data_IF_410958501282
#
_entry.id   IF_410958501282
#
_cell.length_a   1.000
_cell.length_b   1.000
_cell.length_c   1.000
_cell.angle_alpha   90.00
_cell.angle_beta   90.00
_cell.angle_gamma   90.00
#
_symmetry.space_group_name_H-M   'P 1'
#
loop_
_entity.id
_entity.type
_entity.pdbx_description
1 polymer ?
#
# COMPACT_ATOMS: atom_id res chain seq x y z
N UNK A 1 63.63 -36.91 -70.11
CA UNK A 1 63.94 -37.20 -68.99
C UNK A 1 62.79 -37.34 -67.98
N UNK A 2 62.69 -38.56 -67.37
CA UNK A 2 61.69 -38.66 -66.12
C UNK A 2 61.28 -37.97 -65.73
N UNK A 3 59.54 -37.90 -66.06
CA UNK A 3 58.33 -37.22 -65.46
C UNK A 3 58.26 -37.87 -63.84
N UNK A 4 57.84 -37.51 -63.22
CA UNK A 4 56.89 -37.56 -61.99
C UNK A 4 55.60 -37.63 -62.39
N UNK A 5 55.14 -39.12 -61.53
CA UNK A 5 53.72 -39.07 -61.94
C UNK A 5 53.37 -38.50 -60.03
N UNK A 6 51.86 -37.71 -60.29
CA UNK A 6 51.24 -37.09 -58.93
C UNK A 6 50.25 -37.97 -59.22
N UNK A 7 50.10 -38.77 -57.33
CA UNK A 7 49.23 -39.35 -57.07
C UNK A 7 47.82 -38.98 -56.99
N UNK A 8 47.25 -39.43 -57.15
CA UNK A 8 45.13 -38.56 -57.22
C UNK A 8 44.73 -38.83 -55.87
N UNK A 9 45.82 -39.16 -54.96
CA UNK A 9 44.53 -39.90 -53.47
C UNK A 9 44.89 -38.90 -52.89
N UNK A 10 45.38 -37.41 -52.44
CA UNK A 10 45.08 -36.28 -51.26
C UNK A 10 44.49 -35.38 -51.45
N UNK A 11 43.11 -35.49 -51.96
CA UNK A 11 42.15 -34.22 -51.54
C UNK A 11 40.80 -34.56 -50.85
N UNK A 12 40.95 -35.61 -50.36
CA UNK A 12 39.92 -35.27 -49.01
C UNK A 12 40.48 -34.98 -47.32
N UNK A 13 41.01 -34.13 -47.15
CA UNK A 13 40.86 -33.88 -45.12
C UNK A 13 41.03 -32.40 -45.33
N UNK A 14 40.22 -32.08 -45.84
CA UNK A 14 40.11 -30.01 -45.45
C UNK A 14 38.49 -29.56 -45.22
N UNK A 15 37.69 -30.68 -44.52
CA UNK A 15 36.28 -29.78 -44.52
C UNK A 15 35.90 -30.48 -42.89
N UNK A 16 37.06 -30.50 -42.03
CA UNK A 16 36.46 -31.04 -40.52
C UNK A 16 36.79 -29.75 -39.42
N UNK A 17 37.51 -28.76 -40.04
CA UNK A 17 37.14 -27.30 -38.56
C UNK A 17 36.26 -26.70 -38.84
N UNK A 18 35.27 -26.71 -39.39
CA UNK A 18 34.23 -25.88 -39.19
C UNK A 18 32.79 -26.12 -38.21
N UNK A 19 32.73 -27.51 -38.75
CA UNK A 19 31.96 -27.83 -37.45
C UNK A 19 32.01 -28.08 -35.93
N UNK A 20 33.61 -28.46 -35.68
CA UNK A 20 33.80 -27.95 -34.29
C UNK A 20 33.54 -26.84 -33.49
N UNK A 21 33.54 -25.94 -33.96
CA UNK A 21 33.08 -24.71 -33.28
C UNK A 21 31.62 -24.59 -33.59
N UNK A 22 31.34 -24.97 -34.20
CA UNK A 22 29.47 -24.71 -34.23
C UNK A 22 28.75 -25.78 -32.84
N UNK A 23 29.62 -26.53 -32.65
CA UNK A 23 29.26 -27.69 -31.64
C UNK A 23 29.60 -26.91 -30.23
N UNK A 24 30.59 -26.95 -30.38
CA UNK A 24 31.39 -25.75 -29.28
C UNK A 24 30.77 -24.41 -29.04
N UNK A 25 30.28 -23.53 -29.70
CA UNK A 25 29.34 -22.75 -29.10
C UNK A 25 27.89 -22.93 -29.03
N UNK A 26 27.33 -23.87 -29.68
CA UNK A 26 26.18 -24.37 -29.13
C UNK A 26 25.91 -24.96 -28.01
N UNK A 27 27.11 -25.47 -27.81
CA UNK A 27 27.59 -26.13 -26.24
C UNK A 27 27.64 -25.06 -25.36
N UNK A 28 27.92 -24.02 -25.28
CA UNK A 28 28.49 -22.70 -24.59
C UNK A 28 27.44 -22.03 -24.22
N UNK A 29 26.36 -22.04 -25.03
CA UNK A 29 25.10 -21.20 -25.02
C UNK A 29 24.39 -21.91 -24.01
N UNK A 30 24.40 -23.42 -24.52
CA UNK A 30 23.51 -24.32 -23.80
C UNK A 30 23.94 -24.56 -22.35
N UNK A 31 25.06 -24.52 -22.17
CA UNK A 31 25.56 -23.84 -20.52
C UNK A 31 25.67 -22.79 -19.83
N UNK A 32 25.28 -21.74 -20.88
CA UNK A 32 24.97 -20.53 -20.16
C UNK A 32 23.37 -20.23 -19.80
N UNK A 33 22.57 -21.09 -21.00
CA UNK A 33 21.23 -21.15 -20.71
C UNK A 33 20.79 -22.16 -19.32
N UNK A 34 21.30 -23.00 -19.19
CA UNK A 34 21.40 -24.19 -17.91
C UNK A 34 21.66 -23.14 -16.59
N UNK A 35 22.88 -22.66 -16.33
CA UNK A 35 23.34 -21.43 -15.47
C UNK A 35 22.93 -20.51 -15.20
N UNK A 36 21.38 -19.81 -16.04
CA UNK A 36 20.74 -19.00 -16.18
C UNK A 36 19.38 -19.40 -15.59
N UNK A 37 19.18 -20.68 -15.56
CA UNK A 37 18.02 -21.10 -14.52
C UNK A 37 18.40 -21.75 -13.36
N UNK A 38 18.88 -20.63 -12.17
CA UNK A 38 18.86 -21.06 -10.86
C UNK A 38 17.32 -21.36 -10.62
N UNK A 39 16.90 -22.21 -9.82
CA UNK A 39 15.42 -22.05 -9.79
C UNK A 39 15.54 -20.85 -8.61
N UNK A 40 14.63 -20.31 -9.25
CA UNK A 40 14.17 -19.38 -7.62
C UNK A 40 13.78 -20.58 -6.41
N UNK A 41 14.43 -20.44 -5.73
CA UNK A 41 14.34 -21.78 -4.42
C UNK A 41 13.16 -20.73 -3.81
N UNK A 42 12.11 -21.20 -4.02
CA UNK A 42 10.88 -20.43 -3.02
C UNK A 42 11.88 -20.33 -1.46
N UNK A 43 11.55 -18.97 -1.32
CA UNK A 43 11.64 -18.25 0.05
C UNK A 43 11.34 -18.88 0.98
N UNK A 44 12.01 -19.37 1.97
CA UNK A 44 11.09 -20.58 3.14
C UNK A 44 10.71 -19.51 4.00
N UNK A 45 9.78 -18.86 3.48
CA UNK A 45 8.86 -18.29 4.61
C UNK A 45 8.55 -18.66 5.97
N UNK A 46 8.82 -19.50 6.64
CA UNK A 46 8.00 -20.35 7.80
C UNK A 46 8.41 -19.89 8.94
N UNK A 47 6.72 -19.91 9.50
CA UNK A 47 6.86 -19.27 10.85
C UNK A 47 7.00 -20.81 11.71
N UNK A 48 8.20 -20.92 12.22
CA UNK A 48 8.75 -22.16 12.73
C UNK A 48 7.87 -22.40 14.25
N UNK A 49 8.16 -20.89 15.15
CA UNK A 49 7.42 -21.55 16.38
C UNK A 49 7.13 -19.86 17.01
N UNK A 50 6.10 -20.62 18.44
CA UNK A 50 5.45 -19.62 19.00
C UNK A 50 5.95 -19.15 20.43
N UNK A 51 6.64 -18.36 20.89
CA UNK A 51 6.73 -18.27 22.09
C UNK A 51 6.46 -17.07 23.44
N UNK A 52 6.29 -17.53 24.32
CA UNK A 52 5.80 -16.22 24.98
C UNK A 52 6.67 -15.74 26.41
N UNK A 53 6.55 -14.51 26.99
CA UNK A 53 7.70 -14.62 28.43
C UNK A 53 6.43 -13.23 28.95
N UNK A 54 6.98 -13.17 30.33
CA UNK A 54 6.21 -11.77 30.88
C UNK A 54 7.12 -11.12 30.48
N UNK A 55 6.47 -9.50 30.70
CA UNK A 55 6.88 -8.38 30.31
C UNK A 55 8.07 -7.98 31.69
N UNK A 56 9.40 -7.56 31.28
CA UNK A 56 10.20 -7.72 32.48
C UNK A 56 9.15 -6.40 33.44
N UNK A 57 8.48 -5.19 32.67
CA UNK A 57 8.17 -4.22 33.93
C UNK A 57 6.98 -4.57 34.49
N UNK A 58 6.31 -6.51 34.73
CA UNK A 58 5.34 -7.16 35.13
C UNK A 58 3.88 -6.23 34.56
N UNK A 59 3.73 -5.45 33.53
CA UNK A 59 2.70 -4.84 33.09
C UNK A 59 1.86 -6.04 32.60
N UNK A 60 2.36 -6.65 31.74
CA UNK A 60 1.64 -7.72 30.91
C UNK A 60 2.50 -8.71 30.00
N UNK A 61 2.42 -9.36 29.25
CA UNK A 61 3.15 -10.37 28.42
C UNK A 61 3.54 -10.28 26.91
N UNK A 62 4.13 -11.03 26.31
CA UNK A 62 4.63 -10.82 25.29
C UNK A 62 4.52 -11.99 24.30
N UNK A 63 3.99 -11.86 23.13
CA UNK A 63 4.03 -13.24 22.12
C UNK A 63 5.00 -13.27 20.98
N UNK A 64 6.00 -13.71 20.49
CA UNK A 64 6.87 -13.53 19.85
C UNK A 64 6.84 -14.79 18.74
N UNK A 65 6.54 -14.41 17.71
CA UNK A 65 6.42 -15.25 16.11
C UNK A 65 7.93 -15.07 15.59
N UNK A 66 8.46 -16.54 16.12
CA UNK A 66 9.61 -16.57 15.15
C UNK A 66 9.96 -17.13 13.78
N UNK A 67 10.28 -15.76 12.77
CA UNK A 67 10.10 -16.13 11.48
C UNK A 67 11.48 -16.28 11.07
N UNK A 68 11.45 -17.08 9.94
CA UNK A 68 12.49 -16.97 9.17
C UNK A 68 13.02 -15.79 7.94
N UNK A 69 12.28 -15.16 7.64
CA UNK A 69 11.89 -13.93 7.01
C UNK A 69 11.41 -13.23 8.21
N UNK A 70 11.42 -11.50 7.94
CA UNK A 70 10.76 -10.55 8.25
C UNK A 70 9.43 -10.25 7.62
N UNK A 71 8.48 -10.33 8.26
CA UNK A 71 6.98 -10.04 7.38
C UNK A 71 7.01 -8.30 6.72
N UNK A 72 6.77 -9.02 5.59
CA UNK A 72 6.16 -7.76 4.85
C UNK A 72 5.19 -6.80 5.67
N UNK A 73 4.70 -7.00 6.06
CA UNK A 73 3.39 -5.78 6.76
C UNK A 73 2.48 -6.60 7.72
N UNK A 74 2.06 -6.09 8.79
CA UNK A 74 1.30 -6.88 9.84
C UNK A 74 0.02 -5.94 10.20
N UNK A 75 -1.03 -6.06 10.20
CA UNK A 75 -2.16 -5.64 11.17
C UNK A 75 -2.34 -6.63 12.46
N UNK A 76 -3.28 -5.71 13.38
CA UNK A 76 -3.14 -6.27 15.09
C UNK A 76 -5.02 -5.52 14.79
N UNK A 77 -6.05 -6.51 15.23
CA UNK A 77 -7.26 -5.91 15.41
C UNK A 77 -8.23 -6.48 16.52
N UNK A 78 -8.82 -5.82 17.41
CA UNK A 78 -9.10 -6.32 18.97
C UNK A 78 -10.51 -6.24 18.90
N UNK A 79 -11.12 -7.05 18.03
CA UNK A 79 -12.99 -7.12 18.04
C UNK A 79 -13.68 -7.20 19.07
N UNK A 80 -13.16 -8.15 19.85
CA UNK A 80 -13.91 -8.34 21.35
C UNK A 80 -12.38 -8.39 22.14
N UNK A 81 -13.31 -8.27 23.71
CA UNK A 81 -12.38 -8.02 24.57
C UNK A 81 -11.44 -9.24 25.37
N UNK A 82 -11.86 -10.78 24.83
CA UNK A 82 -11.12 -11.83 24.91
C UNK A 82 -10.52 -12.48 23.73
N UNK A 83 -10.64 -11.58 22.70
CA UNK A 83 -9.99 -11.91 20.68
C UNK A 83 -9.11 -10.70 20.38
N UNK A 84 -8.08 -11.06 20.36
CA UNK A 84 -7.39 -10.21 19.21
C UNK A 84 -6.64 -11.19 17.94
N UNK A 85 -7.45 -10.54 17.05
CA UNK A 85 -7.06 -11.05 15.48
C UNK A 85 -5.52 -10.19 15.04
N UNK A 86 -4.44 -10.95 14.44
CA UNK A 86 -3.38 -10.58 13.76
C UNK A 86 -3.64 -10.93 12.16
N UNK A 87 -3.50 -10.18 11.18
CA UNK A 87 -3.08 -10.52 9.85
C UNK A 87 -1.40 -10.18 9.15
N UNK A 88 -0.94 -11.54 9.43
CA UNK A 88 0.86 -11.21 8.72
C UNK A 88 0.53 -11.21 7.03
N UNK A 89 0.86 -9.99 6.81
CA UNK A 89 1.03 -9.67 4.89
C UNK A 89 2.35 -10.94 4.19
N UNK A 90 2.48 -11.62 3.93
CA UNK A 90 4.04 -12.18 3.11
C UNK A 90 3.26 -13.92 2.69
N UNK A 91 3.61 -13.38 1.39
CA UNK A 91 3.20 -14.61 0.48
C UNK A 91 3.62 -15.87 0.97
N UNK A 92 3.16 -17.15 0.76
CA UNK A 92 3.67 -18.78 1.44
C UNK A 92 4.25 -18.31 2.39
N UNK A 93 3.86 -17.75 3.70
CA UNK A 93 4.23 -18.29 5.43
C UNK A 93 3.70 -19.65 5.03
N UNK A 94 4.43 -21.06 5.32
CA UNK A 94 4.47 -22.30 5.95
C UNK A 94 4.16 -22.12 7.68
N UNK A 95 2.73 -22.64 7.96
CA UNK A 95 2.53 -22.67 8.73
C UNK A 95 2.35 -24.44 9.81
N UNK A 96 2.67 -25.07 8.65
CA UNK A 96 2.03 -26.87 8.73
C UNK A 96 3.34 -27.64 9.95
N UNK A 97 3.81 -26.54 10.36
CA UNK A 97 4.93 -27.34 11.38
C UNK A 97 5.01 -26.77 12.45
N UNK A 98 4.10 -25.66 12.85
CA UNK A 98 4.44 -24.66 14.35
C UNK A 98 4.46 -25.31 15.68
N UNK A 99 5.27 -25.37 16.24
CA UNK A 99 5.90 -25.56 18.10
C UNK A 99 4.79 -23.96 18.22
N UNK A 100 3.78 -24.74 18.68
CA UNK A 100 3.09 -23.58 19.61
C UNK A 100 3.60 -23.49 20.96
N UNK A 101 3.36 -22.24 21.73
CA UNK A 101 3.70 -22.46 23.24
C UNK A 101 2.95 -23.25 24.13
N UNK A 102 3.55 -23.39 25.33
CA UNK A 102 2.27 -24.35 26.18
C UNK A 102 1.62 -23.34 26.71
N UNK A 103 0.12 -23.38 27.15
CA UNK A 103 -1.13 -22.25 26.93
C UNK A 103 -0.55 -21.18 28.04
N UNK A 104 -0.32 -20.41 28.24
CA UNK A 104 0.02 -19.51 29.06
C UNK A 104 -0.82 -18.88 30.00
N UNK A 105 -1.03 -18.44 31.22
CA UNK A 105 -1.68 -17.50 32.09
C UNK A 105 -2.74 -16.71 31.52
N UNK A 106 -2.25 -15.98 30.31
CA UNK A 106 -2.46 -14.67 29.68
C UNK A 106 -3.62 -15.34 28.47
N UNK A 107 -3.99 -16.36 27.68
CA UNK A 107 -4.42 -16.81 26.47
C UNK A 107 -4.67 -18.12 26.33
N UNK A 108 -5.44 -18.73 25.51
CA UNK A 108 -6.23 -19.80 25.77
C UNK A 108 -5.93 -20.60 24.42
N UNK A 109 -5.98 -19.85 23.66
CA UNK A 109 -5.99 -20.80 22.42
C UNK A 109 -5.14 -19.60 21.29
N UNK A 110 -4.39 -20.02 20.70
CA UNK A 110 -3.75 -19.66 19.05
C UNK A 110 -4.31 -20.29 17.83
N UNK A 111 -4.95 -19.66 16.90
CA UNK A 111 -5.45 -20.30 15.47
C UNK A 111 -4.59 -19.29 14.61
N UNK A 112 -4.65 -20.25 13.53
CA UNK A 112 -3.48 -20.36 12.07
C UNK A 112 -4.70 -19.75 11.24
N UNK A 113 -4.65 -19.15 10.44
CA UNK A 113 -5.67 -19.14 9.00
C UNK A 113 -5.20 -19.08 7.84
N UNK A 114 -4.86 -19.74 6.66
CA UNK A 114 -4.42 -19.31 5.58
C UNK A 114 -5.47 -18.13 4.63
N UNK A 115 -4.85 -17.21 4.16
CA UNK A 115 -5.35 -16.28 3.71
C UNK A 115 -4.55 -16.19 2.25
N UNK A 116 -5.25 -15.21 1.29
CA UNK A 116 -4.88 -15.06 -0.44
C UNK A 116 -3.13 -14.05 -0.21
N UNK A 117 -3.46 -13.50 0.94
CA UNK A 117 -2.41 -12.45 1.09
C UNK A 117 -1.56 -12.64 2.64
N UNK A 118 -1.24 -13.87 2.97
CA UNK A 118 -0.72 -14.06 3.88
C UNK A 118 -1.29 -15.18 5.00
N UNK A 119 -1.30 -14.56 6.45
CA UNK A 119 -2.07 -15.40 7.37
C UNK A 119 -2.77 -14.41 8.30
N UNK A 120 -3.91 -15.13 8.77
CA UNK A 120 -4.74 -14.96 10.13
C UNK A 120 -4.24 -15.58 11.09
N UNK A 121 -4.36 -14.87 12.13
CA UNK A 121 -3.80 -15.40 13.81
C UNK A 121 -5.10 -15.00 14.58
N UNK A 122 -5.59 -15.74 15.30
CA UNK A 122 -6.63 -15.51 16.53
C UNK A 122 -6.09 -16.13 17.74
N UNK A 123 -6.22 -14.90 18.78
CA UNK A 123 -5.71 -15.38 20.06
C UNK A 123 -6.97 -15.27 20.67
N UNK A 124 -6.68 -15.99 21.33
CA UNK A 124 -8.15 -15.89 22.37
C UNK A 124 -7.82 -15.73 24.17
N UNK A 125 -7.80 -14.84 24.26
CA UNK A 125 -7.41 -14.20 25.66
C UNK A 125 -8.37 -14.80 27.17
N UNK A 126 -7.34 -15.26 27.85
CA UNK A 126 -7.97 -16.27 28.94
C UNK A 126 -9.16 -15.31 29.97
N UNK A 127 -10.53 -16.13 30.07
CA UNK A 127 -11.14 -15.52 31.02
C UNK A 127 -11.01 -14.54 32.23
N UNK A 128 -11.43 -13.41 32.19
CA UNK A 128 -11.23 -12.34 33.38
C UNK A 128 -9.35 -11.87 33.35
N UNK A 129 -9.14 -11.99 32.01
CA UNK A 129 -7.64 -11.11 31.91
C UNK A 129 -8.50 -10.25 30.59
N UNK A 130 -8.05 -9.31 30.39
CA UNK A 130 -7.99 -7.84 29.79
C UNK A 130 -6.31 -7.10 29.61
N UNK A 131 -6.13 -7.62 27.96
CA UNK A 131 -5.15 -6.88 27.58
C UNK A 131 -5.32 -6.26 26.37
N UNK A 132 -4.64 -4.87 26.04
CA UNK A 132 -4.41 -4.20 24.84
C UNK A 132 -3.38 -5.13 23.96
N UNK A 133 -3.69 -5.19 22.55
CA UNK A 133 -2.18 -5.57 22.03
C UNK A 133 -1.84 -4.76 21.07
N UNK A 134 -0.41 -4.80 20.90
CA UNK A 134 0.34 -3.91 20.30
C UNK A 134 1.15 -4.65 19.13
N UNK A 135 1.81 -5.18 18.05
CA UNK A 135 3.06 -5.52 17.26
C UNK A 135 3.82 -4.74 17.08
N UNK A 136 5.10 -5.31 16.84
CA UNK A 136 6.26 -4.60 16.73
C UNK A 136 7.14 -5.48 16.24
N UNK A 137 8.21 -5.10 15.10
CA UNK A 137 9.33 -6.09 14.57
C UNK A 137 10.55 -5.85 16.27
N UNK A 138 10.98 -7.11 16.27
CA UNK A 138 12.35 -7.19 17.14
C UNK A 138 13.34 -6.63 16.64
N UNK A 139 13.80 -5.99 16.89
CA UNK A 139 15.09 -4.91 16.18
C UNK A 139 16.53 -5.88 15.73
N UNK A 140 16.34 -6.91 16.48
CA UNK A 140 17.42 -7.72 16.25
C UNK A 140 17.35 -9.01 15.71
N UNK A 141 16.25 -9.55 15.10
CA UNK A 141 15.67 -10.50 14.74
C UNK A 141 14.74 -10.46 13.74
N UNK A 142 13.94 -11.73 12.94
CA UNK A 142 13.14 -11.35 11.59
C UNK A 142 11.60 -11.48 12.69
N UNK A 143 11.83 -11.86 13.98
CA UNK A 143 10.81 -11.78 14.60
C UNK A 143 10.07 -11.06 14.73
N UNK A 144 8.61 -11.09 14.95
CA UNK A 144 7.26 -10.23 14.64
C UNK A 144 6.97 -10.34 16.72
N UNK A 145 6.70 -9.72 17.70
CA UNK A 145 6.47 -9.52 18.89
C UNK A 145 5.10 -8.50 18.96
N UNK A 146 3.92 -9.41 19.61
CA UNK A 146 3.01 -8.52 20.61
C UNK A 146 3.14 -8.57 21.92
N UNK A 147 3.21 -7.37 22.07
CA UNK A 147 2.93 -6.96 23.11
C UNK A 147 1.86 -6.65 23.92
N UNK A 148 1.45 -7.47 25.06
CA UNK A 148 -0.05 -7.33 25.72
C UNK A 148 0.20 -6.90 27.10
N UNK A 149 -0.60 -5.86 27.10
CA UNK A 149 -0.56 -4.68 28.02
C UNK A 149 -1.90 -5.25 29.22
N UNK A 150 -1.68 -5.19 30.03
CA UNK A 150 -3.19 -5.37 31.05
C UNK A 150 -3.67 -4.00 31.13
N UNK A 151 -4.80 -3.82 30.92
CA UNK A 151 -5.50 -2.92 30.93
C UNK A 151 -7.01 -3.23 31.71
N UNK A 152 -8.17 -1.94 32.17
CA UNK A 152 -9.55 -2.26 32.92
C UNK A 152 -10.28 -3.06 31.96
N UNK A 153 -11.33 -3.81 31.87
CA UNK A 153 -12.13 -4.53 31.29
C UNK A 153 -12.76 -3.27 30.76
N UNK A 154 -13.48 -2.40 31.49
CA UNK A 154 -14.24 -1.06 30.88
C UNK A 154 -13.97 -0.37 29.92
N UNK A 155 -12.23 -0.34 29.92
CA UNK A 155 -11.18 0.53 28.71
C UNK A 155 -11.64 -0.78 27.72
N UNK A 156 -11.58 -1.49 27.48
CA UNK A 156 -11.15 -2.23 26.84
C UNK A 156 -12.59 -2.69 26.07
N UNK A 157 -13.50 -3.06 26.83
CA UNK A 157 -15.29 -2.79 26.19
C UNK A 157 -15.55 -1.34 25.68
N UNK A 158 -14.96 -0.16 25.93
CA UNK A 158 -15.23 1.12 25.53
C UNK A 158 -14.30 0.36 24.04
N UNK A 159 -13.42 0.66 23.43
CA UNK A 159 -12.25 -0.01 22.46
C UNK A 159 -13.10 -0.45 21.50
N UNK A 160 -13.66 -1.93 22.14
CA UNK A 160 -14.08 -2.78 21.24
C UNK A 160 -15.85 -2.75 21.01
N UNK A 161 -16.12 -1.69 21.38
CA UNK A 161 -17.71 -1.63 21.26
C UNK A 161 -18.30 -1.06 19.62
N UNK A 162 -18.72 -2.26 19.12
CA UNK A 162 -19.17 -2.27 17.59
C UNK A 162 -18.61 -2.41 16.62
N UNK A 163 -17.72 -3.47 17.42
CA UNK A 163 -16.80 -4.17 16.48
C UNK A 163 -16.36 -5.32 16.02
N UNK A 164 -16.86 -6.04 14.68
CA UNK A 164 -16.96 -7.38 14.07
C UNK A 164 -15.86 -8.48 14.28
N UNK A 165 -15.32 -9.22 14.40
CA UNK A 165 -14.77 -10.29 14.20
C UNK A 165 -14.28 -10.42 12.84
N UNK A 166 -13.09 -10.61 12.60
CA UNK A 166 -12.65 -10.84 10.60
C UNK A 166 -13.15 -12.54 10.60
N UNK A 167 -14.00 -12.51 9.79
CA UNK A 167 -14.02 -14.28 9.42
C UNK A 167 -13.20 -14.46 8.44
N UNK A 168 -12.25 -15.52 8.80
CA UNK A 168 -11.20 -16.11 7.79
C UNK A 168 -11.54 -16.97 6.71
N UNK A 169 -12.52 -17.73 7.37
CA UNK A 169 -13.21 -18.55 6.01
C UNK A 169 -13.56 -17.62 4.79
N UNK A 170 -13.76 -16.72 5.07
CA UNK A 170 -14.42 -15.94 3.40
C UNK A 170 -13.30 -15.75 2.87
N UNK A 171 -12.35 -15.77 3.59
CA UNK A 171 -11.04 -15.54 2.32
C UNK A 171 -10.53 -16.77 1.70
N UNK A 172 -10.86 -18.23 2.20
CA UNK A 172 -10.80 -19.42 1.86
C UNK A 172 -11.79 -19.99 0.60
N UNK A 173 -12.32 -18.75 -0.30
CA UNK A 173 -12.63 -19.56 -1.59
C UNK A 173 -11.19 -19.89 -2.63
N UNK A 174 -10.83 -20.61 -2.69
CA UNK A 174 -9.57 -21.36 -3.12
C UNK A 174 -11.12 -22.04 -4.22
N UNK A 175 -10.33 -21.86 -6.07
CA UNK A 175 -10.32 -22.41 -7.01
C UNK A 175 -10.84 -23.97 -6.78
N UNK A 176 -10.25 -24.62 -5.74
CA UNK A 176 -10.49 -26.19 -5.46
C UNK A 176 -11.69 -26.52 -5.69
N UNK A 177 -12.80 -26.15 -4.80
CA UNK A 177 -14.32 -26.14 -5.10
C UNK A 177 -15.29 -25.98 -6.21
N UNK A 178 -14.17 -25.29 -7.76
CA UNK A 178 -14.94 -25.01 -8.73
C UNK A 178 -14.53 -26.44 -9.62
N UNK A 179 -13.87 -27.43 -9.17
CA UNK A 179 -13.86 -28.73 -10.36
C UNK A 179 -13.99 -29.81 -9.18
N UNK A 180 -14.86 -29.77 -8.01
CA UNK A 180 -15.46 -31.31 -7.46
C UNK A 180 -17.31 -30.77 -7.40
N UNK A 181 -17.65 -31.07 -8.58
CA UNK A 181 -19.22 -30.80 -8.53
C UNK A 181 -19.55 -32.74 -7.66
N UNK A 182 -19.74 -33.04 -7.01
CA UNK A 182 -20.24 -33.97 -5.90
C UNK A 182 -21.15 -33.70 -4.92
N UNK A 183 -22.65 -33.74 -5.10
CA UNK A 183 -23.31 -34.29 -3.50
C UNK A 183 -24.26 -33.04 -3.15
N UNK A 184 -25.43 -32.89 -3.14
CA UNK A 184 -26.20 -33.16 -2.53
C UNK A 184 -26.42 -32.26 -1.03
N UNK A 185 -26.89 -30.80 -1.29
CA UNK A 185 -27.91 -30.23 0.09
C UNK A 185 -28.12 -28.75 -0.28
N UNK A 186 -29.57 -28.78 -0.71
CA UNK A 186 -30.11 -27.58 -1.20
C UNK A 186 -29.95 -26.47 -0.22
N UNK A 187 -28.83 -25.57 0.30
CA UNK A 187 -29.13 -24.58 1.32
C UNK A 187 -29.48 -23.42 0.35
N UNK A 188 -30.71 -22.96 -0.13
CA UNK A 188 -31.08 -21.79 -0.43
C UNK A 188 -30.32 -20.99 -0.14
N UNK A 189 -29.59 -20.07 0.08
CA UNK A 189 -28.74 -18.76 -0.25
C UNK A 189 -28.83 -17.88 -1.39
N UNK A 190 -29.83 -17.25 -1.00
CA UNK A 190 -30.57 -15.96 -1.99
C UNK A 190 -28.98 -15.21 -2.39
N UNK A 191 -28.97 -15.72 -3.54
CA UNK A 191 -28.01 -15.20 -4.53
C UNK A 191 -27.97 -13.45 -4.95
N UNK A 192 -29.01 -12.90 -4.26
CA UNK A 192 -29.36 -11.23 -4.31
C UNK A 192 -28.45 -10.79 -3.00
N UNK A 193 -27.54 -11.36 -2.09
CA UNK A 193 -26.68 -10.87 -1.70
C UNK A 193 -25.40 -10.67 -1.70
N UNK A 194 -24.85 -11.69 -2.36
CA UNK A 194 -23.60 -12.04 -2.90
C UNK A 194 -23.51 -11.19 -3.91
N UNK A 195 -24.12 -11.03 -5.33
CA UNK A 195 -24.37 -9.90 -5.70
C UNK A 195 -24.34 -8.48 -5.62
N UNK A 196 -24.65 -8.04 -4.56
CA UNK A 196 -24.76 -6.94 -4.18
C UNK A 196 -23.42 -6.74 -3.30
N UNK A 197 -23.14 -7.65 -2.65
CA UNK A 197 -21.25 -7.44 -2.25
C UNK A 197 -20.31 -7.46 -3.64
N UNK A 198 -20.55 -8.33 -4.23
CA UNK A 198 -20.01 -8.51 -5.23
C UNK A 198 -19.96 -6.75 -6.10
N UNK A 199 -20.99 -6.39 -6.42
CA UNK A 199 -21.04 -5.22 -7.24
C UNK A 199 -20.60 -3.80 -6.36
N UNK A 200 -20.04 -3.97 -4.82
CA UNK A 200 -19.74 -3.27 -3.86
C UNK A 200 -18.05 -3.49 -3.71
N UNK A 201 -17.54 -4.41 -4.95
CA UNK A 201 -16.06 -4.59 -4.86
C UNK A 201 -15.18 -4.00 -6.60
N UNK A 202 -16.44 -3.04 -7.37
CA UNK A 202 -16.12 -2.69 -8.03
C UNK A 202 -15.36 -1.17 -8.26
N UNK A 203 -13.73 -1.54 -8.45
CA UNK A 203 -13.62 -0.27 -8.46
C UNK A 203 -13.49 0.85 -9.87
N UNK A 204 -14.44 1.54 -10.13
CA UNK A 204 -14.55 1.85 -11.53
C UNK A 204 -14.67 3.33 -10.96
N UNK A 205 -15.03 3.47 -9.92
CA UNK A 205 -14.68 5.06 -9.79
C UNK A 205 -13.53 5.81 -8.95
N UNK A 206 -12.73 6.88 -9.62
CA UNK A 206 -11.41 7.62 -9.04
C UNK A 206 -11.95 8.99 -8.97
N UNK A 207 -11.42 9.60 -7.48
CA UNK A 207 -11.72 11.09 -7.67
C UNK A 207 -10.38 11.88 -7.26
N UNK A 208 -9.91 12.66 -8.55
CA UNK A 208 -8.93 13.08 -8.06
C UNK A 208 -9.30 14.69 -7.96
N UNK A 209 -8.59 15.27 -7.07
CA UNK A 209 -8.43 16.65 -6.01
C UNK A 209 -7.44 17.24 -6.32
N UNK A 210 -7.43 18.52 -7.50
CA UNK A 210 -6.06 19.32 -7.49
C UNK A 210 -6.63 20.37 -6.48
N UNK A 211 -5.81 20.19 -5.38
CA UNK A 211 -5.62 21.22 -4.37
C UNK A 211 -6.03 22.69 -4.81
N UNK A 212 -6.40 23.62 -3.85
CA UNK A 212 -6.69 24.92 -3.85
C UNK A 212 -7.29 25.55 -4.96
N UNK A 213 -7.20 26.64 -5.32
CA UNK A 213 -7.90 27.22 -6.99
C UNK A 213 -8.49 28.43 -6.91
N UNK A 214 -9.19 29.17 -7.63
CA UNK A 214 -9.37 30.22 -7.40
C UNK A 214 -9.44 31.66 -7.00
N UNK A 215 -9.30 32.12 -5.48
CA UNK A 215 -8.43 33.17 -5.04
C UNK A 215 -7.44 32.50 -4.50
N UNK A 216 -7.92 31.26 -3.99
CA UNK A 216 -6.59 30.75 -3.26
C UNK A 216 -5.47 30.00 -4.17
N UNK A 217 -4.29 30.45 -4.39
CA UNK A 217 -3.07 29.90 -4.84
C UNK A 217 -2.26 28.76 -4.34
N UNK A 218 -2.42 28.74 -3.21
CA UNK A 218 -1.70 27.44 -3.00
C UNK A 218 -0.18 28.49 -2.37
N UNK A 219 0.67 27.45 -2.69
CA UNK A 219 2.38 27.92 -2.44
C UNK A 219 2.79 28.68 -3.58
N UNK A 220 3.25 29.42 -3.04
CA UNK A 220 3.90 30.60 -4.62
C UNK A 220 5.59 30.21 -4.55
N UNK A 221 5.95 29.77 -5.39
CA UNK A 221 7.58 29.00 -5.12
C UNK A 221 7.63 30.03 -6.32
N UNK A 222 9.32 29.85 -6.88
CA UNK A 222 10.39 30.30 -7.22
C UNK A 222 9.65 30.30 -9.16
N UNK A 223 9.80 32.30 -8.85
CA UNK A 223 9.16 33.26 -10.38
C UNK A 223 7.73 32.98 -9.89
N UNK A 224 7.32 33.43 -8.94
CA UNK A 224 5.81 33.47 -8.60
C UNK A 224 5.23 32.61 -9.40
N UNK A 225 5.55 31.07 -9.82
CA UNK A 225 4.77 29.95 -10.11
C UNK A 225 3.68 29.63 -8.59
N UNK A 226 2.69 29.54 -9.34
CA UNK A 226 1.38 28.98 -7.80
C UNK A 226 1.14 27.80 -8.57
N UNK A 227 0.77 27.24 -7.08
CA UNK A 227 0.64 25.66 -6.90
C UNK A 227 -0.63 25.15 -7.64
N UNK A 228 -1.84 26.10 -7.53
CA UNK A 228 -2.90 25.68 -7.78
C UNK A 228 -2.68 25.61 -9.53
N UNK A 229 -1.93 26.21 -10.41
CA UNK A 229 -2.04 25.48 -11.84
C UNK A 229 -1.38 24.37 -12.04
N UNK A 230 0.06 23.96 -11.21
CA UNK A 230 0.38 23.02 -11.88
C UNK A 230 -0.34 21.68 -11.42
N UNK A 231 -0.78 21.39 -10.11
CA UNK A 231 -1.82 20.85 -9.63
C UNK A 231 -2.72 20.25 -10.32
N UNK A 232 -3.32 21.29 -11.09
CA UNK A 232 -4.82 21.14 -11.94
C UNK A 232 -3.87 20.38 -13.75
N UNK A 233 -2.57 20.53 -14.02
CA UNK A 233 -2.06 20.56 -15.02
C UNK A 233 -1.67 18.81 -14.68
N UNK A 234 -1.13 18.73 -13.98
CA UNK A 234 -0.81 17.49 -13.27
C UNK A 234 -1.86 16.48 -12.93
N UNK A 235 -3.32 16.84 -12.05
CA UNK A 235 -4.58 16.14 -12.12
C UNK A 235 -5.25 15.47 -13.89
N UNK A 236 -5.12 16.71 -14.82
CA UNK A 236 -5.87 16.32 -16.30
C UNK A 236 -4.62 15.23 -16.74
N UNK A 237 -3.52 15.37 -16.56
CA UNK A 237 -2.90 14.19 -16.92
C UNK A 237 -3.35 12.53 -16.70
N UNK A 238 -3.29 13.12 -15.15
CA UNK A 238 -3.59 11.51 -14.35
C UNK A 238 -4.65 10.97 -14.87
N UNK A 239 -5.75 11.95 -14.88
CA UNK A 239 -7.26 11.58 -15.36
C UNK A 239 -7.13 11.21 -16.86
N UNK A 240 -6.50 11.64 -17.80
CA UNK A 240 -6.53 11.53 -19.48
C UNK A 240 -5.62 9.94 -19.85
N UNK A 241 -4.54 9.60 -18.53
CA UNK A 241 -4.30 8.03 -18.73
C UNK A 241 -5.37 7.40 -18.48
N UNK A 242 -5.94 7.34 -17.03
CA UNK A 242 -7.23 6.93 -16.60
C UNK A 242 -8.17 6.55 -17.53
N UNK A 243 -8.41 7.45 -18.34
CA UNK A 243 -9.60 7.59 -19.71
C UNK A 243 -8.64 6.94 -20.45
N UNK A 244 -7.59 6.80 -20.98
CA UNK A 244 -7.30 6.08 -22.17
C UNK A 244 -6.73 4.84 -22.07
N UNK A 245 -6.55 4.42 -20.76
CA UNK A 245 -5.92 3.12 -20.34
C UNK A 245 -6.83 2.20 -19.40
N UNK A 246 -7.82 2.98 -18.80
CA UNK A 246 -8.64 2.29 -18.22
C UNK A 246 -10.24 2.51 -18.31
N UNK A 247 -10.32 2.79 -19.16
CA UNK A 247 -12.09 2.97 -20.51
C UNK A 247 -13.25 2.45 -19.23
N UNK A 248 -12.75 1.74 -18.57
CA UNK A 248 -13.82 1.47 -17.33
C UNK A 248 -14.15 1.91 -15.95
N UNK A 249 -13.05 2.38 -15.84
CA UNK A 249 -13.35 3.63 -14.74
C UNK A 249 -13.60 5.43 -14.80
N UNK A 250 -14.28 5.55 -13.89
CA UNK A 250 -15.03 6.96 -14.21
C UNK A 250 -13.88 7.84 -13.84
N UNK A 251 -13.49 9.32 -14.06
CA UNK A 251 -12.98 9.99 -13.70
C UNK A 251 -13.80 11.11 -13.23
N UNK A 252 -13.68 11.51 -11.77
CA UNK A 252 -14.13 12.71 -11.58
C UNK A 252 -13.45 13.67 -10.78
N UNK A 253 -13.64 14.57 -11.13
CA UNK A 253 -12.60 15.87 -10.63
C UNK A 253 -13.56 16.82 -9.65
N UNK A 254 -12.74 17.00 -8.56
CA UNK A 254 -13.27 18.08 -7.69
C UNK A 254 -13.62 19.94 -8.19
N UNK A 255 -12.50 19.89 -8.60
CA UNK A 255 -12.55 20.62 -10.15
C UNK A 255 -11.78 20.86 -11.50
N UNK A 256 -11.99 21.26 -12.53
CA UNK A 256 -11.10 21.38 -14.17
C UNK A 256 -11.20 22.55 -14.02
N UNK A 257 -11.32 23.90 -13.53
CA UNK A 257 -10.64 25.14 -14.08
C UNK A 257 -10.11 25.66 -12.61
N UNK A 258 -9.64 26.42 -13.17
CA UNK A 258 -9.13 27.57 -12.18
C UNK A 258 -10.16 28.03 -10.83
N UNK A 259 -11.18 27.62 -10.23
CA UNK A 259 -12.07 27.42 -9.23
C UNK A 259 -11.83 27.55 -8.01
N UNK A 260 -12.34 28.24 -6.74
CA UNK A 260 -12.06 27.84 -5.68
C UNK A 260 -13.23 26.98 -4.81
N UNK A 261 -12.59 25.45 -4.16
CA UNK A 261 -13.43 24.92 -4.01
C UNK A 261 -13.10 24.47 -2.04
N UNK A 262 -14.08 24.63 -1.27
CA UNK A 262 -13.79 24.06 0.35
C UNK A 262 -13.25 22.63 0.87
N UNK A 263 -12.42 22.58 1.22
CA UNK A 263 -12.19 21.45 1.81
C UNK A 263 -13.11 20.56 1.91
N UNK A 264 -14.32 20.67 2.88
CA UNK A 264 -15.12 19.51 3.08
C UNK A 264 -15.36 19.36 1.99
N UNK A 265 -15.91 20.81 0.47
CA UNK A 265 -16.90 19.83 -0.03
C UNK A 265 -16.17 18.88 -1.48
N UNK A 266 -15.06 19.37 -1.09
CA UNK A 266 -13.35 18.29 -1.98
C UNK A 266 -14.22 16.69 -1.70
N UNK A 267 -14.32 16.66 -0.34
CA UNK A 267 -14.48 15.05 0.41
C UNK A 267 -16.00 15.34 0.08
N UNK A 268 -17.12 15.65 -0.08
CA UNK A 268 -18.48 15.26 -0.35
C UNK A 268 -18.72 14.90 -1.90
N UNK A 269 -18.22 15.84 -2.56
CA UNK A 269 -17.91 15.47 -3.83
C UNK A 269 -17.86 14.02 -4.44
N UNK A 270 -16.53 13.71 -3.94
CA UNK A 270 -16.21 12.34 -3.80
C UNK A 270 -17.36 11.32 -3.23
N UNK A 271 -17.63 11.85 -2.19
CA UNK A 271 -19.16 10.61 -1.67
C UNK A 271 -20.19 10.86 -2.86
N UNK A 272 -20.46 11.87 -3.39
CA UNK A 272 -21.67 11.68 -4.16
C UNK A 272 -21.48 11.47 -4.94
N UNK A 273 -20.19 10.94 -5.90
CA UNK A 273 -19.48 10.53 -7.28
C UNK A 273 -19.75 8.89 -6.54
N UNK A 274 -19.68 8.22 -5.63
CA UNK A 274 -19.61 6.85 -5.11
C UNK A 274 -18.26 6.38 -5.29
N UNK A 275 -17.52 7.18 -4.77
CA UNK A 275 -15.44 7.21 -5.21
C UNK A 275 -15.12 6.06 -4.74
N UNK A 276 -14.54 5.28 -5.67
CA UNK A 276 -13.36 3.86 -4.42
C UNK A 276 -12.27 4.39 -4.54
N UNK A 277 -11.65 5.79 -4.83
CA UNK A 277 -10.48 5.99 -4.24
C UNK A 277 -10.44 7.46 -4.66
N UNK A 278 -9.98 8.11 -3.77
CA UNK A 278 -10.08 10.14 -3.44
C UNK A 278 -8.19 10.31 -3.77
N UNK A 279 -8.25 10.96 -4.40
CA UNK A 279 -6.52 11.51 -4.67
C UNK A 279 -6.48 12.88 -5.03
N UNK A 280 -5.91 13.65 -3.68
CA UNK A 280 -5.23 15.23 -3.57
C UNK A 280 -4.34 15.31 -4.09
N UNK A 281 -4.29 16.29 -4.96
CA UNK A 281 -2.52 16.46 -5.33
C UNK A 281 -2.43 18.12 -5.40
N UNK A 282 -1.20 17.97 -4.74
CA UNK A 282 -0.66 19.22 -4.06
C UNK A 282 0.85 19.66 -4.54
N UNK A 283 1.74 20.50 -4.17
CA UNK A 283 2.81 20.66 -4.17
C UNK A 283 3.15 21.30 -2.66
N UNK A 284 4.47 21.00 -2.54
CA UNK A 284 5.04 20.56 -1.32
C UNK A 284 5.96 22.32 -1.20
N UNK A 285 6.05 23.27 0.29
CA UNK A 285 6.91 24.14 -0.01
C UNK A 285 7.73 24.69 1.16
N UNK A 286 8.47 24.78 1.69
CA UNK A 286 9.10 25.33 2.45
C UNK A 286 10.44 26.36 2.59
N UNK A 287 10.32 26.99 3.51
CA UNK A 287 11.29 28.13 4.25
C UNK A 287 12.73 28.29 3.58
N UNK A 288 13.21 26.95 3.40
CA UNK A 288 14.68 26.96 2.58
C UNK A 288 14.10 26.59 1.16
N UNK A 289 15.11 26.93 0.16
CA UNK A 289 15.15 26.18 -0.74
C UNK A 289 15.84 24.97 -1.34
N UNK A 290 16.27 24.68 -0.83
CA UNK A 290 17.04 23.29 -0.29
C UNK A 290 15.96 21.93 -0.45
N UNK A 291 14.82 21.77 -0.09
CA UNK A 291 14.14 20.43 -0.07
C UNK A 291 13.75 20.21 -1.51
N UNK A 292 13.69 19.14 -1.43
CA UNK A 292 13.35 18.59 -2.97
C UNK A 292 12.42 16.83 -2.77
N UNK A 293 11.83 16.27 -3.82
CA UNK A 293 11.55 15.12 -3.55
C UNK A 293 9.82 15.13 -3.59
N UNK A 294 9.16 13.68 -3.16
CA UNK A 294 8.03 13.56 -3.09
C UNK A 294 7.45 12.75 -1.81
N UNK A 295 6.63 13.74 -1.31
CA UNK A 295 6.04 12.93 -0.33
C UNK A 295 4.47 12.60 0.15
N UNK A 296 4.32 11.26 0.21
CA UNK A 296 2.52 10.62 0.37
C UNK A 296 2.12 11.05 1.71
N UNK A 297 0.74 11.04 1.98
CA UNK A 297 0.08 11.39 3.17
C UNK A 297 -1.24 10.46 2.93
N UNK A 298 -1.74 9.99 4.29
CA UNK A 298 -3.01 9.36 4.51
C UNK A 298 -3.55 9.68 6.09
N UNK A 299 -4.23 9.90 6.33
CA UNK A 299 -5.15 9.99 7.48
C UNK A 299 -4.74 9.22 8.43
N UNK A 300 -4.25 10.31 9.50
CA UNK A 300 -4.26 9.26 10.88
C UNK A 300 -3.13 10.12 11.39
N UNK A 301 -2.79 9.83 12.74
CA UNK A 301 -2.06 10.91 13.54
C UNK A 301 -0.69 11.30 12.90
N UNK A 302 -0.37 12.80 12.99
CA UNK A 302 0.91 12.95 12.71
C UNK A 302 1.92 13.05 13.41
N UNK A 303 2.75 12.05 13.44
CA UNK A 303 4.18 11.70 14.26
C UNK A 303 5.31 11.88 13.54
N UNK A 304 5.63 13.13 13.42
CA UNK A 304 6.36 14.13 12.68
C UNK A 304 6.20 15.72 12.65
N UNK A 305 7.69 16.33 12.47
CA UNK A 305 7.60 17.88 13.02
C UNK A 305 7.08 18.37 11.33
N UNK A 306 7.46 17.37 10.66
CA UNK A 306 7.39 17.86 9.34
C UNK A 306 5.80 17.52 8.82
N UNK A 307 5.57 16.92 8.93
CA UNK A 307 4.13 16.08 8.63
C UNK A 307 3.21 17.18 9.41
N UNK A 308 3.26 17.52 10.12
CA UNK A 308 2.28 18.66 11.35
C UNK A 308 2.55 19.95 10.57
N UNK A 309 3.74 20.58 10.15
CA UNK A 309 3.98 21.58 9.02
C UNK A 309 3.06 21.52 8.03
N UNK A 310 3.16 20.27 7.08
CA UNK A 310 2.74 20.29 5.86
C UNK A 310 1.10 20.32 6.05
N UNK A 311 0.63 19.40 7.09
CA UNK A 311 -0.59 19.53 7.69
C UNK A 311 -1.32 20.94 8.37
N UNK A 312 -0.55 21.68 8.57
CA UNK A 312 -0.80 23.22 8.91
C UNK A 312 -1.47 24.06 7.92
N UNK A 313 -0.58 23.65 6.76
CA UNK A 313 -0.66 24.84 5.62
C UNK A 313 -1.63 24.16 4.75
N UNK A 314 -1.88 22.96 4.45
CA UNK A 314 -3.44 22.34 3.63
C UNK A 314 -4.06 22.32 4.50
N UNK A 315 -4.19 22.39 5.71
CA UNK A 315 -5.65 22.98 6.44
C UNK A 315 -5.86 24.38 6.60
N UNK A 316 -5.25 24.67 6.02
CA UNK A 316 -5.27 26.77 5.92
C UNK A 316 -6.23 26.59 5.12
N UNK A 317 -7.08 27.59 4.99
CA UNK A 317 -8.18 28.12 4.13
C UNK A 317 -7.82 29.95 4.10
N UNK A 318 -7.43 30.06 2.59
CA UNK A 318 -7.98 31.56 2.13
C UNK A 318 -8.88 32.04 1.78
N UNK A 319 -9.32 33.01 2.61
CA UNK A 319 -10.60 33.88 2.19
C UNK A 319 -10.59 34.85 1.08
N UNK A 320 -11.42 35.49 0.44
CA UNK A 320 -11.35 36.83 -0.33
C UNK A 320 -10.70 37.58 -0.88
N UNK A 321 -10.95 38.11 0.92
CA UNK A 321 -10.43 39.23 1.43
C UNK A 321 -9.37 39.04 2.04
N UNK A 322 -8.56 37.96 1.05
CA UNK A 322 -6.75 37.63 2.12
C UNK A 322 -6.82 37.22 3.46
N UNK A 323 -8.08 37.30 4.32
CA UNK A 323 -8.27 36.61 5.40
C UNK A 323 -7.97 34.78 5.55
N UNK A 324 -7.32 34.35 6.49
CA UNK A 324 -6.88 32.94 6.25
C UNK A 324 -7.44 32.45 7.55
N UNK A 325 -8.34 31.06 7.11
CA UNK A 325 -8.83 30.21 8.70
C UNK A 325 -8.31 28.93 8.85
N UNK A 326 -7.84 28.64 9.78
CA UNK A 326 -7.16 27.38 10.25
C UNK A 326 -8.19 26.60 10.64
N UNK A 327 -8.55 25.16 9.76
CA UNK A 327 -9.30 24.22 10.12
C UNK A 327 -8.37 22.79 10.77
N UNK A 328 -8.65 22.52 11.44
CA UNK A 328 -8.19 21.61 12.56
C UNK A 328 -9.26 20.14 12.55
N UNK A 329 -8.65 19.14 12.58
CA UNK A 329 -9.49 17.96 13.21
C UNK A 329 -9.17 17.78 14.95
N UNK A 330 -10.13 17.74 15.78
CA UNK A 330 -9.65 16.95 17.07
C UNK A 330 -8.72 15.76 17.12
N UNK A 331 -7.63 14.96 17.93
CA UNK A 331 -7.54 13.83 18.11
C UNK A 331 -8.36 12.78 18.47
N UNK A 332 -9.89 13.31 18.95
CA UNK A 332 -11.11 12.39 19.31
C UNK A 332 -11.62 12.29 18.01
N UNK A 333 -11.72 13.26 16.80
CA UNK A 333 -12.63 13.34 15.87
C UNK A 333 -11.85 12.33 15.17
N UNK A 334 -10.55 12.31 14.94
CA UNK A 334 -9.90 11.26 14.01
C UNK A 334 -9.62 10.06 14.89
N UNK A 335 -9.75 9.88 15.93
CA UNK A 335 -10.23 8.42 16.52
C UNK A 335 -11.45 7.76 16.25
N UNK A 336 -12.52 8.40 16.15
CA UNK A 336 -14.00 7.66 15.90
C UNK A 336 -13.94 7.87 14.16
N UNK A 337 -13.25 8.36 13.67
CA UNK A 337 -13.23 7.90 12.26
C UNK A 337 -12.09 6.91 11.64
N UNK A 338 -10.87 6.57 12.39
CA UNK A 338 -10.50 5.57 12.49
C UNK A 338 -10.84 4.28 13.03
N UNK A 339 -11.40 4.16 13.85
CA UNK A 339 -12.94 3.37 14.46
C UNK A 339 -13.58 3.29 13.32
N UNK A 340 -14.12 3.43 12.66
CA UNK A 340 -15.54 3.03 11.82
C UNK A 340 -14.78 2.84 10.55
N UNK A 341 -13.54 3.44 9.80
CA UNK A 341 -12.86 3.41 9.09
C UNK A 341 -11.91 2.57 8.62
N UNK A 342 -10.95 2.24 9.51
CA UNK A 342 -10.09 1.52 9.66
C UNK A 342 -9.69 0.24 8.09
N UNK A 343 -10.64 0.01 7.47
CA UNK A 343 -10.18 -0.39 6.15
C UNK A 343 -9.81 0.33 4.61
N UNK A 344 -10.66 1.58 4.76
CA UNK A 344 -9.85 3.29 3.95
C UNK A 344 -8.59 3.35 4.10
N UNK A 345 -8.53 3.92 5.79
CA UNK A 345 -6.89 3.41 6.27
C UNK A 345 -5.83 2.67 5.61
N UNK A 346 -6.25 1.82 5.98
CA UNK A 346 -5.35 0.16 5.42
C UNK A 346 -4.72 0.85 3.80
N UNK A 347 -6.06 0.66 3.29
CA UNK A 347 -6.04 0.62 1.79
C UNK A 347 -5.49 2.18 1.71
N UNK A 348 -5.23 3.07 2.10
CA UNK A 348 -4.73 4.46 1.95
C UNK A 348 -3.61 4.28 2.10
N UNK A 349 -2.98 3.57 3.17
CA UNK A 349 -1.70 2.80 3.53
C UNK A 349 -0.83 2.56 2.09
N UNK A 350 -1.66 1.51 1.66
CA UNK A 350 -1.10 0.54 0.43
C UNK A 350 -1.31 1.62 -0.53
N UNK A 351 -2.01 1.90 -1.02
CA UNK A 351 -2.00 2.76 -2.84
C UNK A 351 -0.81 3.77 -2.32
N UNK A 352 -0.86 4.71 -1.02
CA UNK A 352 0.33 5.78 -0.83
C UNK A 352 1.51 5.19 -1.14
N UNK A 353 1.91 3.48 -0.28
CA UNK A 353 2.97 3.40 -0.95
C UNK A 353 3.40 2.56 -1.96
N UNK A 354 2.50 1.95 -2.71
CA UNK A 354 2.64 2.17 -4.02
C UNK A 354 2.44 3.17 -5.17
N UNK A 355 2.25 4.26 -4.57
CA UNK A 355 2.66 5.87 -5.20
C UNK A 355 4.20 6.03 -4.80
N UNK A 356 4.49 5.49 -3.81
CA UNK A 356 5.76 6.10 -3.14
C UNK A 356 6.88 4.93 -4.09
N UNK A 357 6.73 3.90 -4.05
CA UNK A 357 7.67 3.12 -5.41
C UNK A 357 7.32 3.63 -6.81
N UNK A 358 6.40 3.76 -6.96
CA UNK A 358 6.21 4.39 -8.42
C UNK A 358 7.17 5.67 -8.82
N UNK A 359 7.15 6.81 -7.93
CA UNK A 359 8.05 7.87 -7.67
C UNK A 359 9.29 7.81 -7.91
N UNK A 360 9.50 6.79 -6.39
CA UNK A 360 11.47 5.92 -6.71
C UNK A 360 11.47 6.13 -7.63
N UNK A 361 11.28 4.38 -7.87
CA UNK A 361 11.77 3.57 -9.11
C UNK A 361 11.54 4.23 -10.05
N UNK A 362 10.48 4.34 -10.46
CA UNK A 362 9.91 4.48 -11.87
C UNK A 362 10.38 6.20 -12.25
N UNK A 363 9.86 7.06 -11.60
CA UNK A 363 9.79 8.41 -11.98
C UNK A 363 11.78 9.04 -11.54
N UNK A 364 12.31 7.93 -10.80
CA UNK A 364 13.85 8.76 -10.55
C UNK A 364 13.17 9.89 -9.46
N UNK A 365 12.50 10.35 -8.82
CA UNK A 365 12.15 11.21 -7.44
C UNK A 365 12.37 10.87 -6.26
N UNK A 366 13.68 11.37 -6.00
CA UNK A 366 13.64 11.34 -4.22
C UNK A 366 12.28 11.16 -3.37
N UNK A 367 12.38 10.28 -2.72
CA UNK A 367 11.31 9.92 -2.14
C UNK A 367 11.50 10.51 -0.59
N UNK A 368 10.42 11.08 -0.06
CA UNK A 368 11.09 11.32 1.95
C UNK A 368 9.60 10.39 2.39
N UNK A 369 9.04 9.73 1.74
CA UNK A 369 8.44 8.50 2.18
C UNK A 369 6.74 9.04 2.55
N UNK A 370 6.15 7.87 2.74
CA UNK A 370 4.74 7.73 3.34
C UNK A 370 4.83 8.15 4.64
N UNK A 371 3.91 8.91 5.09
CA UNK A 371 3.27 9.79 6.03
C UNK A 371 1.82 9.64 6.80
N UNK A 372 1.84 10.13 8.19
CA UNK A 372 0.25 10.46 8.58
C UNK A 372 -0.26 11.53 9.21
N UNK A 373 -0.98 12.42 8.59
CA UNK A 373 -1.57 13.58 8.93
C UNK A 373 -2.88 13.96 9.21
N UNK A 374 -3.25 14.70 10.27
CA UNK A 374 -4.70 14.95 9.89
C UNK A 374 -5.46 16.15 8.96
N UNK A 375 -5.27 15.69 7.92
CA UNK A 375 -5.66 16.73 6.64
C UNK A 375 -7.59 16.46 7.09
N UNK A 376 -7.71 17.68 6.93
CA UNK A 376 -9.52 17.83 6.82
C UNK A 376 -9.77 17.26 5.28
N UNK A 377 -9.28 17.54 4.31
CA UNK A 377 -9.50 17.50 2.71
C UNK A 377 -9.53 15.51 2.97
N UNK A 378 -8.73 15.02 3.24
CA UNK A 378 -8.88 13.46 3.82
C UNK A 378 -10.35 13.13 4.87
N UNK A 379 -10.35 13.86 5.49
CA UNK A 379 -11.16 13.14 6.57
C UNK A 379 -12.65 12.84 6.42
N UNK A 380 -13.30 14.30 5.24
CA UNK A 380 -14.55 13.98 4.41
C UNK A 380 -14.81 12.92 3.48
N UNK A 381 -14.12 11.94 2.86
CA UNK A 381 -13.79 11.19 1.90
C UNK A 381 -14.11 9.74 2.66
N UNK A 382 -15.34 9.48 2.27
CA UNK A 382 -15.86 8.10 2.40
C UNK A 382 -15.15 6.69 1.76
N UNK A 383 -13.91 7.17 1.50
CA UNK A 383 -13.24 5.70 0.66
C UNK A 383 -11.43 5.75 0.96
N UNK A 384 -10.81 4.94 0.48
CA UNK A 384 -9.50 5.16 0.56
C UNK A 384 -9.15 7.04 -0.17
N UNK A 385 -8.23 7.45 0.55
CA UNK A 385 -7.91 8.53 0.63
C UNK A 385 -6.35 9.03 0.74
N UNK A 386 -5.85 9.66 -0.46
CA UNK A 386 -4.10 10.04 -0.08
C UNK A 386 -3.94 11.50 -0.31
N UNK A 387 -3.01 11.97 0.51
CA UNK A 387 -2.41 13.73 -0.40
C UNK A 387 -1.28 13.18 -0.84
N UNK A 388 -0.99 13.70 -2.37
CA UNK A 388 0.14 13.72 -3.01
C UNK A 388 1.04 15.05 -2.65
N UNK A 389 2.18 14.78 -2.18
CA UNK A 389 3.13 16.28 -2.83
C UNK A 389 4.23 15.60 -3.17
N UNK A 390 4.08 16.23 -4.65
CA UNK A 390 4.44 15.77 -6.08
C UNK A 390 6.11 16.82 -5.87
N UNK A 391 6.05 17.39 -5.05
CA UNK A 391 7.36 18.05 -4.92
C UNK A 391 7.73 19.70 -4.39
N UNK A 392 8.93 20.23 -4.06
CA UNK A 392 8.64 21.65 -3.57
C UNK A 392 9.11 22.40 -4.37
N UNK A 393 8.17 23.31 -4.62
CA UNK A 393 8.09 24.70 -5.72
C UNK A 393 8.67 26.02 -5.13
N UNK A 394 9.12 26.02 -3.75
CA UNK A 394 9.97 26.28 -3.43
C UNK A 394 11.60 26.38 -3.96
N UNK A 395 11.69 25.13 -4.36
CA UNK A 395 12.77 24.86 -4.74
C UNK A 395 13.72 25.12 -6.09
N UNK A 396 14.06 26.36 -6.59
CA UNK A 396 13.86 26.74 -7.81
C UNK A 396 14.41 25.43 -9.34
N UNK A 397 14.61 24.28 -8.82
CA UNK A 397 14.93 23.29 -9.47
C UNK A 397 13.83 22.01 -9.48
N UNK A 398 13.30 22.08 -9.08
CA UNK A 398 11.66 21.61 -8.52
C UNK A 398 10.39 21.86 -9.42
N UNK A 399 10.70 23.25 -8.88
CA UNK A 399 9.96 24.75 -9.84
C UNK A 399 9.76 24.56 -11.22
N UNK A 400 10.81 24.40 -11.86
CA UNK A 400 11.05 23.92 -13.23
C UNK A 400 10.88 22.71 -13.83
N UNK A 401 10.96 21.21 -13.06
CA UNK A 401 10.74 20.30 -12.98
C UNK A 401 9.12 20.34 -13.03
N UNK A 402 8.23 20.66 -11.77
CA UNK A 402 7.28 20.92 -11.56
C UNK A 402 6.43 21.51 -12.65
N UNK A 403 6.53 22.58 -12.99
CA UNK A 403 6.24 23.38 -14.75
C UNK A 403 6.50 23.20 -15.91
N UNK A 404 7.19 21.91 -16.47
CA UNK A 404 7.68 21.48 -17.58
C UNK A 404 6.50 20.43 -17.92
N UNK A 405 6.05 20.30 -18.72
CA UNK A 405 5.49 19.24 -19.37
C UNK A 405 5.87 17.88 -19.56
N UNK A 406 7.40 17.48 -19.28
CA UNK A 406 8.02 16.50 -19.12
C UNK A 406 7.95 15.92 -17.76
N UNK A 407 7.81 16.58 -16.55
CA UNK A 407 7.78 16.88 -15.51
C UNK A 407 6.49 16.05 -14.71
N UNK A 408 5.41 16.66 -15.16
CA UNK A 408 4.29 16.93 -15.23
C UNK A 408 4.03 15.69 -15.82
N UNK A 409 3.98 14.65 -16.63
CA UNK A 409 3.85 13.75 -17.69
C UNK A 409 4.85 12.67 -16.57
N UNK A 410 5.76 12.77 -16.13
CA UNK A 410 6.13 11.67 -15.34
C UNK A 410 5.97 11.02 -13.81
N UNK A 411 5.26 12.62 -13.41
CA UNK A 411 4.13 12.64 -12.11
C UNK A 411 3.10 11.82 -12.39
N UNK A 412 2.40 12.53 -13.14
CA UNK A 412 1.03 11.66 -13.49
C UNK A 412 0.77 10.58 -14.04
N UNK A 413 1.77 9.90 -14.85
CA UNK A 413 2.22 8.24 -15.07
C UNK A 413 2.79 7.69 -13.94
N UNK A 414 3.78 8.34 -13.00
CA UNK A 414 3.43 7.43 -11.62
C UNK A 414 1.90 7.01 -10.75
N UNK A 415 1.61 8.13 -10.35
CA UNK A 415 0.40 8.34 -9.73
C UNK A 415 -0.47 6.84 -10.72
N UNK A 416 -0.86 7.38 -12.15
CA UNK A 416 -1.38 6.39 -12.90
C UNK A 416 -0.76 4.98 -12.79
N UNK A 417 0.04 4.67 -12.73
CA UNK A 417 0.85 3.25 -12.45
C UNK A 417 0.14 2.58 -11.13
N UNK A 418 0.50 3.91 -9.96
CA UNK A 418 -0.21 3.04 -8.89
C UNK A 418 -1.70 2.73 -9.39
N UNK A 419 -2.56 3.74 -9.39
CA UNK A 419 -3.78 3.65 -9.18
C UNK A 419 -4.09 2.44 -10.35
N UNK A 420 -3.80 1.78 -11.20
CA UNK A 420 -3.59 0.60 -12.45
C UNK A 420 -3.42 -0.59 -11.27
N UNK A 421 -2.04 -0.26 -10.56
CA UNK A 421 -1.79 -1.41 -9.76
C UNK A 421 -2.75 -2.42 -8.59
N UNK A 422 -3.27 -0.74 -7.86
CA UNK A 422 -3.78 -1.19 -6.88
C UNK A 422 -5.58 -1.38 -7.25
N UNK A 423 -6.26 -0.99 -8.71
CA UNK A 423 -6.79 -1.85 -8.88
C UNK A 423 -7.04 -2.87 -9.22
N UNK A 424 -5.69 -3.62 -10.25
CA UNK A 424 -5.85 -5.22 -10.24
C UNK A 424 -5.61 -6.06 -8.97
N UNK A 425 -5.25 -5.40 -7.90
CA UNK A 425 -4.83 -5.97 -6.80
C UNK A 425 -3.75 -6.23 -6.62
N UNK A 426 -2.79 -6.14 -7.12
CA UNK A 426 -1.32 -6.25 -7.32
C UNK A 426 -0.82 -5.42 -5.95
N UNK A 427 -0.95 -6.03 -5.01
CA UNK A 427 -0.20 -5.31 -3.65
C UNK A 427 1.03 -5.43 -3.44
N UNK A 428 2.26 -5.90 -4.40
CA UNK A 428 3.42 -6.10 -4.47
C UNK A 428 3.74 -4.50 -5.67
N UNK A 429 4.75 -3.42 -5.66
CA UNK A 429 4.93 -2.54 -6.26
C UNK A 429 6.15 -3.41 -7.01
#
# INVERSE_FOLDING_TARGET
>A
MKGKVVDPSLKYLQTSSKCGRFWSLLAIYLFLICSLSHPLQAQDNSLQMVTTAERSDGKGQVIRFHLKQPVDSFEVYQPDVDLIQMTLYQDNIDTTDIELPNISSAFDEISFYDIPAGIGIDIYITEDKFYDGKAYHDGNSNDLLLGLTKVDKTELEYLTKDTEPIIWSSFTITEKNLLEGNGGGEANIETSDYDQTRKKMKFDVVVIDPGHGGHDPGSIGHRNVKEKHIVLDIAKKVGGYINEYMPNVKVVYTRETDKFIELEERGSIANEAEGDLFISIHCNSHTSHRPYGTELYFLGLERSESALEVMKRENKVVRPNNDTEQRELSQEELLVYELANSSYIAASEQIAGMMEYQFDERAQRHSRGVKQGRFVVLYHASMPAVLVETGFISNPSEARYLTSDRGQTYIASAIFRAIRNFKEGNGNP
#
